data_IF_470332038813
#
_entry.id   IF_470332038813
#
_cell.length_a   1.000
_cell.length_b   1.000
_cell.length_c   1.000
_cell.angle_alpha   90.00
_cell.angle_beta   90.00
_cell.angle_gamma   90.00
#
_symmetry.space_group_name_H-M   'P 1'
#
loop_
_entity.id
_entity.type
_entity.pdbx_description
1 polymer ?
#
# COMPACT_ATOMS: atom_id res chain seq x y z
N UNK A 1 -5.68 11.56 -17.12
CA UNK A 1 -6.21 10.93 -15.63
C UNK A 1 -5.06 10.27 -15.50
N UNK A 2 -4.00 10.98 -14.33
CA UNK A 2 -2.85 10.51 -13.64
C UNK A 2 -3.91 9.14 -13.02
N UNK A 3 -3.46 7.90 -12.64
CA UNK A 3 -3.44 7.19 -11.93
C UNK A 3 -3.50 7.68 -10.26
N UNK A 4 -4.88 7.55 -9.87
CA UNK A 4 -4.81 8.37 -8.27
C UNK A 4 -4.10 7.27 -7.38
N UNK A 5 -2.85 8.11 -7.36
CA UNK A 5 -1.56 7.62 -6.50
C UNK A 5 -2.65 7.55 -4.64
N UNK A 6 -3.19 6.21 -4.40
CA UNK A 6 -3.77 6.23 -3.27
C UNK A 6 -2.54 5.25 -2.72
N UNK A 7 -2.86 5.54 -1.40
CA UNK A 7 -1.66 5.27 -0.42
C UNK A 7 -2.31 4.15 0.44
N UNK A 8 -1.57 2.78 0.82
CA UNK A 8 -2.42 1.86 1.82
C UNK A 8 -0.98 1.40 2.87
N UNK A 9 -1.82 0.84 3.72
CA UNK A 9 -1.05 0.59 4.65
C UNK A 9 -0.05 -1.13 4.92
N UNK A 10 0.54 -2.08 4.99
CA UNK A 10 0.82 -3.39 5.48
C UNK A 10 1.97 -3.68 6.59
N UNK A 11 1.18 -4.58 6.93
CA UNK A 11 1.62 -5.33 7.71
C UNK A 11 3.20 -6.48 7.24
N UNK A 12 4.04 -5.94 7.48
CA UNK A 12 5.54 -7.01 7.50
C UNK A 12 6.01 -7.72 7.90
N UNK A 13 6.55 -9.05 8.25
CA UNK A 13 7.15 -9.64 8.78
C UNK A 13 8.45 -9.53 8.85
N UNK A 14 9.53 -8.41 9.60
CA UNK A 14 10.56 -8.38 9.64
C UNK A 14 11.75 -9.17 10.81
N UNK A 15 12.71 -9.96 9.37
CA UNK A 15 13.35 -10.62 10.77
C UNK A 15 14.81 -9.57 11.47
N UNK A 16 15.10 -9.15 12.42
CA UNK A 16 15.82 -8.58 13.05
C UNK A 16 17.29 -9.25 13.29
N UNK A 17 18.42 -8.67 13.28
CA UNK A 17 19.61 -8.79 13.25
C UNK A 17 20.25 -10.44 14.17
N UNK A 18 19.19 -10.11 15.22
CA UNK A 18 19.11 -10.78 16.53
C UNK A 18 18.40 -12.35 16.11
N UNK A 19 17.30 -12.58 14.79
CA UNK A 19 17.12 -13.38 14.60
C UNK A 19 15.56 -13.30 15.04
N UNK A 20 15.20 -12.94 16.04
CA UNK A 20 13.83 -12.22 16.28
C UNK A 20 12.94 -11.85 14.77
N UNK A 21 12.01 -12.56 15.14
CA UNK A 21 10.65 -12.04 13.71
C UNK A 21 10.03 -10.72 14.50
N UNK A 22 9.98 -9.55 13.88
CA UNK A 22 8.68 -8.31 14.41
C UNK A 22 8.03 -8.13 13.48
N UNK A 23 6.82 -7.72 13.53
CA UNK A 23 5.67 -7.15 12.52
C UNK A 23 5.58 -5.82 12.72
N UNK A 24 6.37 -4.98 11.36
CA UNK A 24 5.67 -3.95 11.20
C UNK A 24 5.22 -3.12 9.81
N UNK A 25 4.65 -1.80 9.99
CA UNK A 25 3.84 -1.77 9.01
C UNK A 25 4.20 -0.45 8.79
N UNK A 26 4.21 -0.65 7.10
CA UNK A 26 4.81 -0.25 5.83
C UNK A 26 3.45 0.28 5.00
N UNK A 27 4.28 1.67 4.59
CA UNK A 27 3.33 2.42 3.53
C UNK A 27 3.77 1.86 2.19
N UNK A 28 2.38 1.77 1.43
CA UNK A 28 2.66 1.47 0.13
C UNK A 28 2.14 2.67 -0.63
N UNK A 29 2.06 3.12 -2.08
CA UNK A 29 1.61 3.18 -2.82
C UNK A 29 1.11 2.56 -4.05
N UNK A 30 0.08 2.40 -4.41
CA UNK A 30 -0.26 1.64 -5.58
C UNK A 30 -0.55 2.54 -6.87
N UNK A 31 0.36 2.25 -7.44
CA UNK A 31 0.81 2.32 -8.88
C UNK A 31 0.34 1.99 -9.90
N UNK A 32 -0.30 0.95 -10.22
CA UNK A 32 -0.93 0.09 -11.57
C UNK A 32 -1.96 -0.66 -11.02
N UNK A 33 -2.70 -1.47 -11.98
CA UNK A 33 -3.71 -1.97 -11.64
C UNK A 33 -4.07 -3.11 -13.28
N UNK A 34 -4.29 -3.98 -13.11
CA UNK A 34 -4.67 -5.09 -14.00
C UNK A 34 -5.10 -6.40 -13.82
N UNK A 35 -5.46 -6.59 -14.53
CA UNK A 35 -6.72 -8.45 -15.27
C UNK A 35 -5.38 -9.38 -15.00
N UNK A 36 -5.31 -10.33 -14.46
CA UNK A 36 -5.22 -11.72 -14.91
C UNK A 36 -6.08 -12.87 -14.88
N UNK A 37 -6.81 -13.50 -16.15
CA UNK A 37 -7.31 -14.35 -15.92
C UNK A 37 -9.45 -13.56 -15.42
N UNK A 38 -9.65 -12.75 -15.70
CA UNK A 38 -10.20 -12.43 -14.70
C UNK A 38 -10.41 -12.31 -13.13
N UNK A 39 -9.58 -12.21 -12.44
CA UNK A 39 -9.04 -11.70 -11.39
C UNK A 39 -8.03 -10.67 -11.37
N UNK A 40 -8.97 -9.29 -11.18
CA UNK A 40 -8.16 -7.87 -10.46
C UNK A 40 -7.30 -7.45 -9.42
N UNK A 41 -6.04 -7.17 -10.31
CA UNK A 41 -4.94 -7.00 -9.27
C UNK A 41 -4.99 -5.34 -9.69
N UNK A 42 -3.90 -5.08 -8.12
CA UNK A 42 -3.09 -3.55 -7.69
C UNK A 42 -1.81 -4.25 -7.87
N UNK A 43 -1.07 -3.13 -8.45
CA UNK A 43 0.46 -3.02 -7.88
C UNK A 43 0.87 -2.20 -7.15
N UNK A 44 1.03 -2.57 -6.15
CA UNK A 44 1.91 -1.68 -4.79
C UNK A 44 3.37 -1.25 -4.75
N UNK A 45 3.99 -0.20 -4.75
CA UNK A 45 5.14 -0.35 -4.51
C UNK A 45 4.99 0.08 -2.77
N UNK A 46 5.94 -0.42 -2.12
CA UNK A 46 6.76 -0.17 -0.83
C UNK A 46 8.15 0.15 -0.80
N UNK A 47 8.30 1.62 -0.54
CA UNK A 47 9.52 2.25 -1.25
C UNK A 47 10.96 1.51 0.21
N UNK A 48 10.36 1.93 1.06
CA UNK A 48 11.04 1.03 2.19
C UNK A 48 11.62 -0.25 2.10
N UNK A 49 10.95 -1.13 1.62
CA UNK A 49 11.15 -2.77 1.58
C UNK A 49 11.75 -2.78 0.20
N UNK A 50 11.90 -1.58 -0.61
CA UNK A 50 12.19 -2.06 -2.32
C UNK A 50 11.71 -3.02 -2.90
N UNK A 51 10.05 -3.38 -2.16
CA UNK A 51 9.59 -4.37 -3.28
C UNK A 51 7.88 -3.61 -3.92
N UNK A 52 7.72 -4.74 -4.89
CA UNK A 52 6.46 -4.13 -5.41
C UNK A 52 5.62 -5.50 -5.23
N UNK A 53 4.25 -5.78 -4.72
CA UNK A 53 3.26 -6.69 -4.00
C UNK A 53 2.25 -6.16 -5.40
N UNK A 54 1.62 -7.46 -6.05
CA UNK A 54 0.19 -7.37 -6.17
C UNK A 54 -0.56 -7.82 -5.09
N UNK A 55 -1.92 -6.95 -5.40
CA UNK A 55 -2.82 -7.34 -4.33
C UNK A 55 -3.98 -7.55 -5.07
N UNK A 56 -4.50 -8.58 -4.91
CA UNK A 56 -6.07 -9.07 -5.49
C UNK A 56 -7.06 -7.74 -4.21
N UNK A 57 -8.04 -7.72 -4.71
CA UNK A 57 -9.01 -6.76 -4.41
C UNK A 57 -9.23 -6.83 -2.84
N UNK A 58 -9.39 -8.01 -2.08
CA UNK A 58 -9.42 -8.17 -0.70
C UNK A 58 -8.32 -8.16 0.13
N UNK A 59 -7.39 -7.87 -0.38
CA UNK A 59 -5.96 -7.69 0.40
C UNK A 59 -5.79 -6.26 0.34
N UNK A 60 -6.20 -5.61 -0.78
CA UNK A 60 -6.12 -3.90 -1.26
C UNK A 60 -7.04 -3.28 -0.27
N UNK A 61 -8.39 -4.07 0.19
CA UNK A 61 -9.15 -3.71 1.15
C UNK A 61 -8.25 -3.70 2.87
N UNK A 62 -8.17 -4.81 3.18
CA UNK A 62 -7.59 -4.82 4.57
C UNK A 62 -6.39 -3.72 4.28
N UNK A 63 -5.85 -3.52 3.47
CA UNK A 63 -4.36 -2.62 3.42
C UNK A 63 -4.89 -1.28 3.71
N UNK A 64 -5.96 -1.04 2.96
CA UNK A 64 -6.66 0.57 3.02
C UNK A 64 -7.27 0.92 4.40
N UNK A 65 -7.78 -0.12 5.09
CA UNK A 65 -8.41 -0.10 6.58
C UNK A 65 -7.48 -0.15 7.01
N UNK A 66 -5.95 -0.76 7.12
CA UNK A 66 -5.20 -0.61 7.69
C UNK A 66 -4.32 0.58 7.75
N UNK A 67 -4.24 1.63 6.31
CA UNK A 67 -4.10 2.90 5.99
C UNK A 67 -4.81 3.92 7.11
N UNK A 68 -6.09 3.88 7.25
CA UNK A 68 -7.38 4.26 7.79
C UNK A 68 -7.08 4.10 9.43
N UNK A 69 -6.99 2.90 9.87
CA UNK A 69 -6.22 3.01 11.71
C UNK A 69 -5.35 3.79 11.81
N UNK A 70 -4.43 3.86 10.86
CA UNK A 70 -2.83 4.20 11.22
C UNK A 70 -2.68 5.66 11.05
N UNK A 71 -4.34 6.03 10.52
CA UNK A 71 -3.81 7.77 10.10
C UNK A 71 -3.68 8.44 8.82
N UNK A 72 -3.52 7.16 7.69
CA UNK A 72 -2.24 7.85 6.58
C UNK A 72 -3.98 7.89 5.76
N UNK A 73 -3.87 9.46 4.88
CA UNK A 73 -4.09 9.58 3.95
C UNK A 73 -4.15 8.80 3.11
N UNK A 74 -5.42 7.73 2.47
CA UNK A 74 -5.37 6.96 1.54
C UNK A 74 -5.43 7.80 0.20
N UNK A 75 -5.96 8.73 -0.39
CA UNK A 75 -6.08 9.71 -1.47
C UNK A 75 -4.34 10.21 -2.00
N UNK A 76 -3.69 10.33 -1.14
CA UNK A 76 -2.15 10.26 -1.67
C UNK A 76 -2.20 12.40 -1.61
N UNK A 77 -3.68 12.50 -1.06
CA UNK A 77 -3.68 14.24 -1.67
C UNK A 77 -2.38 14.74 -0.55
N UNK A 78 -1.23 15.10 -0.51
CA UNK A 78 -0.81 15.96 0.40
C UNK A 78 -1.27 17.54 0.66
N UNK A 79 -1.46 17.86 1.39
CA UNK A 79 -2.33 18.89 2.18
C UNK A 79 -1.99 20.71 0.82
N UNK A 80 -1.63 20.33 0.19
CA UNK A 80 -0.99 21.46 -0.23
C UNK A 80 -1.11 21.65 -1.90
N UNK A 81 -2.25 20.20 -2.29
CA UNK A 81 -2.68 20.30 -3.66
C UNK A 81 -4.90 20.77 -3.58
N UNK A 82 -4.94 21.33 -3.00
CA UNK A 82 -6.04 21.85 -2.78
C UNK A 82 -6.45 22.84 -4.11
N UNK A 83 -6.52 22.08 -4.75
CA UNK A 83 -7.53 22.93 -6.06
C UNK A 83 -8.50 24.13 -5.46
N UNK A 84 -8.57 25.58 -5.29
CA UNK A 84 -9.99 25.56 -5.23
C UNK A 84 -10.56 26.17 -6.72
#
# INVERSE_FOLDING_TARGET
>A
MYPLHWQVMRDFDIRTKAGVSKRESFRGTVVSWGDNNGVYYWAVEFPKLKKTLRLECQELAECTHEAYIHGVDVTGLSSGEAVV
#
